data_IF_672074700328
#
_entry.id   IF_672074700328
#
_cell.length_a   1.000
_cell.length_b   1.000
_cell.length_c   1.000
_cell.angle_alpha   90.00
_cell.angle_beta   90.00
_cell.angle_gamma   90.00
#
_symmetry.space_group_name_H-M   'P 1'
#
loop_
_entity.id
_entity.type
_entity.pdbx_description
1 polymer ?
#
# COMPACT_ATOMS: atom_id res chain seq x y z
N UNK A 1 34.30 -0.57 1.41
CA UNK A 1 33.89 0.76 0.53
C UNK A 1 34.80 1.37 -0.11
N UNK A 2 34.64 1.30 -1.51
CA UNK A 2 35.36 2.77 -2.05
C UNK A 2 34.08 4.10 -1.72
N UNK A 3 34.99 5.27 -1.23
CA UNK A 3 33.85 6.38 -1.20
C UNK A 3 34.54 6.73 -2.28
N UNK A 4 32.88 7.21 -2.62
CA UNK A 4 32.38 8.15 -4.08
C UNK A 4 32.06 9.62 -3.49
N UNK A 5 32.34 10.72 -3.83
CA UNK A 5 31.62 12.11 -3.81
C UNK A 5 31.35 12.51 -5.03
N UNK A 6 30.18 13.39 -4.57
CA UNK A 6 29.32 14.14 -5.90
C UNK A 6 28.73 15.44 -5.39
N UNK A 7 29.50 16.39 -6.35
CA UNK A 7 29.02 17.66 -6.16
C UNK A 7 27.39 17.89 -6.44
N UNK A 8 27.08 18.89 -5.63
CA UNK A 8 25.60 19.05 -6.32
C UNK A 8 25.29 20.65 -5.46
N UNK A 9 24.30 21.29 -6.21
CA UNK A 9 23.66 22.21 -5.75
C UNK A 9 22.45 22.02 -4.59
N UNK A 10 21.64 21.11 -4.94
CA UNK A 10 20.46 20.50 -4.11
C UNK A 10 21.06 19.20 -3.65
N UNK A 11 20.28 18.54 -2.92
CA UNK A 11 20.28 17.11 -2.69
C UNK A 11 18.76 16.92 -1.56
N UNK A 12 18.19 16.31 -2.61
CA UNK A 12 16.81 15.53 -2.22
C UNK A 12 16.84 14.25 -1.87
N UNK A 13 16.36 13.91 -0.43
CA UNK A 13 16.70 12.40 -0.05
C UNK A 13 14.82 12.36 0.13
N UNK A 14 14.83 11.37 -0.59
CA UNK A 14 13.16 10.59 -0.29
C UNK A 14 13.52 8.62 -0.60
N UNK A 15 13.66 8.67 0.97
CA UNK A 15 14.13 6.97 0.86
C UNK A 15 13.31 6.28 1.75
N UNK A 16 12.36 6.94 1.76
CA UNK A 16 11.24 6.61 2.47
C UNK A 16 10.21 7.10 3.39
N UNK A 17 8.83 6.74 3.93
CA UNK A 17 7.95 7.08 4.91
C UNK A 17 7.89 6.04 6.10
N UNK A 18 7.99 6.72 7.42
CA UNK A 18 7.67 6.23 8.77
C UNK A 18 6.33 6.50 9.24
N UNK A 19 5.86 5.57 10.13
CA UNK A 19 4.43 5.95 10.92
C UNK A 19 4.76 6.81 11.88
N UNK A 20 4.53 7.91 11.69
CA UNK A 20 3.90 8.93 13.02
C UNK A 20 3.43 8.64 14.26
N UNK A 21 3.81 7.66 15.50
CA UNK A 21 3.20 7.11 16.32
C UNK A 21 3.35 7.31 17.55
N UNK A 22 4.35 8.05 17.61
CA UNK A 22 5.83 8.41 18.79
C UNK A 22 4.90 9.05 19.82
N UNK A 23 4.05 10.01 19.66
CA UNK A 23 3.60 11.13 20.59
C UNK A 23 1.66 10.58 20.69
N UNK A 24 1.27 9.69 20.48
CA UNK A 24 0.14 9.10 20.46
C UNK A 24 -0.43 8.48 21.72
N UNK A 25 0.58 7.75 22.60
CA UNK A 25 0.69 7.28 23.86
C UNK A 25 -0.06 5.86 23.88
N UNK A 26 0.25 5.34 22.43
CA UNK A 26 -0.21 4.17 22.11
C UNK A 26 0.23 2.74 23.47
N UNK A 27 1.45 2.85 24.18
CA UNK A 27 1.35 2.43 25.08
C UNK A 27 0.85 2.12 26.21
N UNK A 28 0.33 3.72 26.71
CA UNK A 28 -0.55 3.87 27.93
C UNK A 28 -1.97 3.10 27.42
N UNK A 29 -2.48 3.17 26.22
CA UNK A 29 -3.99 2.75 25.98
C UNK A 29 -3.38 1.79 25.68
N UNK A 30 -2.44 0.63 25.61
CA UNK A 30 -2.43 -1.42 25.32
C UNK A 30 -2.40 -1.81 24.21
N UNK A 31 -2.27 -0.25 23.17
CA UNK A 31 -2.53 -0.44 21.56
C UNK A 31 -1.31 -1.21 21.18
N UNK A 32 -1.65 -2.52 20.55
CA UNK A 32 -0.13 -3.45 19.70
C UNK A 32 0.54 -2.69 18.74
N UNK A 33 1.73 -2.34 18.87
CA UNK A 33 2.64 -2.09 17.72
C UNK A 33 3.23 -3.48 16.96
N UNK A 34 3.78 -3.64 15.60
CA UNK A 34 4.16 -4.60 15.14
C UNK A 34 5.79 -4.33 15.08
N UNK A 35 6.63 -5.17 14.72
CA UNK A 35 8.37 -5.06 14.61
C UNK A 35 8.64 -3.46 13.90
N UNK A 36 7.96 -3.40 12.86
CA UNK A 36 8.10 -2.21 12.20
C UNK A 36 7.75 -1.34 12.55
N UNK A 37 6.84 -1.05 13.87
CA UNK A 37 6.61 0.48 14.45
C UNK A 37 5.35 0.75 13.77
N UNK A 38 4.02 0.20 12.73
CA UNK A 38 3.06 0.28 12.13
C UNK A 38 2.24 -0.72 13.70
N UNK A 39 0.78 -0.01 13.70
CA UNK A 39 -0.27 -0.76 14.50
C UNK A 39 -0.83 -1.91 13.66
N UNK A 40 -1.12 -2.56 14.97
CA UNK A 40 -1.36 -4.07 14.46
C UNK A 40 -2.98 -3.63 14.05
N UNK A 41 -3.44 -3.87 12.97
CA UNK A 41 -4.97 -4.67 13.15
C UNK A 41 -5.70 -5.69 12.14
N UNK A 42 -7.11 -6.00 12.54
CA UNK A 42 -7.59 -6.84 11.75
C UNK A 42 -8.05 -6.48 10.47
N UNK A 43 -9.13 -7.06 10.15
CA UNK A 43 -9.40 -7.10 8.68
C UNK A 43 -10.79 -5.81 8.72
N UNK A 44 -10.80 -5.54 9.97
CA UNK A 44 -12.08 -4.38 10.05
C UNK A 44 -11.11 -3.25 11.10
N UNK A 45 -9.96 -3.04 10.59
CA UNK A 45 -9.58 -1.67 10.95
C UNK A 45 -9.29 -1.56 12.36
N UNK A 46 -9.92 -2.77 13.68
CA UNK A 46 -9.83 -2.36 14.62
C UNK A 46 -8.62 -3.34 15.11
N UNK A 47 -7.93 -2.56 16.40
CA UNK A 47 -6.70 -3.00 17.44
C UNK A 47 -7.27 -4.15 18.24
N UNK A 48 -5.96 -3.95 18.81
CA UNK A 48 -5.66 -4.67 20.28
C UNK A 48 -7.24 -4.61 20.80
N UNK A 49 -7.30 -3.20 21.30
CA UNK A 49 -8.59 -2.50 22.02
C UNK A 49 -9.71 -2.12 21.15
N UNK A 50 -10.85 -3.03 21.47
CA UNK A 50 -12.35 -2.78 20.34
C UNK A 50 -12.78 -1.69 20.55
N UNK A 51 -13.09 -0.67 20.79
CA UNK A 51 -12.91 0.70 20.38
C UNK A 51 -12.28 1.57 19.96
N UNK A 52 -11.08 1.17 19.79
CA UNK A 52 -9.78 1.38 18.94
C UNK A 52 -9.43 1.32 17.54
N UNK A 53 -9.58 2.21 16.57
CA UNK A 53 -9.66 1.59 15.15
C UNK A 53 -7.90 2.51 14.28
N UNK A 54 -7.74 1.95 13.56
CA UNK A 54 -6.52 2.52 12.87
C UNK A 54 -6.58 1.96 11.06
N UNK A 55 -6.16 3.05 10.71
CA UNK A 55 -6.54 3.39 9.10
C UNK A 55 -4.95 4.05 8.54
N UNK A 56 -5.21 3.80 7.23
CA UNK A 56 -4.36 4.58 6.63
C UNK A 56 -2.25 4.39 6.38
N UNK A 57 -1.67 4.82 6.42
CA UNK A 57 -0.31 5.10 6.53
C UNK A 57 0.32 4.48 7.98
N UNK A 58 -0.33 4.40 9.19
CA UNK A 58 0.33 4.09 10.64
C UNK A 58 -0.39 2.61 10.78
N UNK A 59 -0.95 1.70 9.56
CA UNK A 59 -0.95 0.15 9.56
C UNK A 59 -0.71 -0.69 8.30
N UNK A 60 -0.73 -1.59 7.94
CA UNK A 60 0.22 -2.18 7.29
C UNK A 60 -0.28 -2.05 6.20
N UNK A 61 0.20 -2.42 4.78
CA UNK A 61 -0.09 -1.86 3.52
C UNK A 61 0.86 -0.92 3.13
N UNK A 62 0.17 -0.35 1.66
CA UNK A 62 0.79 0.59 1.21
C UNK A 62 0.55 2.02 1.33
N UNK A 63 1.34 2.69 1.37
CA UNK A 63 0.82 4.37 2.22
C UNK A 63 0.10 5.24 0.93
N UNK A 64 -1.40 4.35 0.72
CA UNK A 64 -1.74 5.54 -0.79
C UNK A 64 -3.46 6.10 -0.11
N UNK A 65 -3.61 7.27 -0.48
CA UNK A 65 -4.00 7.76 -0.13
C UNK A 65 -5.76 7.33 -0.18
N UNK A 66 -5.95 6.79 -1.22
CA UNK A 66 -7.15 5.94 -1.66
C UNK A 66 -7.33 4.86 -0.82
N UNK A 67 -6.13 4.40 -0.59
CA UNK A 67 -6.40 3.07 0.48
C UNK A 67 -6.77 3.63 1.85
N UNK A 68 -6.03 4.95 2.63
CA UNK A 68 -6.25 5.23 3.68
C UNK A 68 -7.57 5.86 3.70
N UNK A 69 -8.56 6.34 2.74
CA UNK A 69 -9.71 6.70 2.70
C UNK A 69 -10.74 5.47 2.23
N UNK A 70 -10.50 4.40 2.24
CA UNK A 70 -10.91 3.12 2.01
C UNK A 70 -11.07 2.60 2.98
N UNK A 71 -10.34 2.30 4.15
CA UNK A 71 -9.81 1.68 5.19
C UNK A 71 -10.69 2.79 6.07
N UNK A 72 -11.24 4.36 5.49
CA UNK A 72 -11.98 4.76 6.65
C UNK A 72 -13.13 4.74 6.72
N UNK A 73 -13.52 4.25 5.00
CA UNK A 73 -15.01 3.48 5.11
C UNK A 73 -15.13 2.33 5.59
N UNK A 74 -14.51 1.18 5.63
CA UNK A 74 -14.92 -0.07 6.33
C UNK A 74 -14.41 0.31 8.07
N UNK A 75 -13.70 0.88 8.38
CA UNK A 75 -13.70 1.21 9.99
C UNK A 75 -15.20 1.87 10.26
N UNK A 76 -15.85 2.51 9.61
CA UNK A 76 -17.09 3.15 10.10
C UNK A 76 -18.05 2.61 9.08
N UNK A 77 -18.16 1.39 8.99
CA UNK A 77 -19.25 0.24 8.63
C UNK A 77 -18.57 -0.45 9.95
N UNK A 78 -17.93 -0.72 10.16
CA UNK A 78 -17.35 -1.67 11.08
C UNK A 78 -17.67 -1.23 12.55
N UNK A 79 -18.21 0.04 12.76
CA UNK A 79 -18.17 0.81 14.21
C UNK A 79 -19.83 0.61 13.93
N UNK A 80 -19.89 0.53 12.48
CA UNK A 80 -22.14 0.49 12.80
C UNK A 80 -22.57 -0.71 12.93
N UNK A 81 -21.81 -1.73 12.72
CA UNK A 81 -22.04 -2.99 12.87
C UNK A 81 -21.84 -4.27 11.93
N UNK A 82 -21.62 -3.31 10.75
CA UNK A 82 -21.14 -4.07 9.34
C UNK A 82 -20.29 -5.12 8.92
N UNK A 83 -20.33 -6.14 8.35
CA UNK A 83 -19.79 -7.03 7.77
C UNK A 83 -18.89 -6.67 7.16
N UNK A 84 -18.21 -5.65 7.00
CA UNK A 84 -17.21 -4.86 6.01
C UNK A 84 -15.80 -5.45 6.43
N UNK A 85 -14.89 -5.98 5.22
CA UNK A 85 -13.52 -6.25 5.34
C UNK A 85 -12.70 -5.55 4.30
N UNK A 86 -11.88 -5.36 4.42
CA UNK A 86 -10.66 -5.03 3.96
C UNK A 86 -9.84 -5.71 2.58
N UNK A 87 -10.40 -5.44 1.51
CA UNK A 87 -9.96 -6.05 0.14
C UNK A 87 -8.63 -5.16 -0.61
N UNK A 88 -7.08 -5.65 -0.58
CA UNK A 88 -5.93 -4.44 -1.24
C UNK A 88 -5.79 -5.11 -2.51
N UNK A 89 -6.17 -5.97 -3.00
CA UNK A 89 -6.13 -6.13 -4.51
C UNK A 89 -6.78 -5.75 -5.31
N UNK A 90 -7.59 -4.81 -5.36
CA UNK A 90 -8.72 -3.62 -5.95
C UNK A 90 -7.75 -2.63 -6.08
N UNK A 91 -6.24 -2.16 -4.70
CA UNK A 91 -6.09 -1.14 -5.34
C UNK A 91 -4.96 -0.42 -6.06
N UNK A 92 -5.28 0.05 -6.62
CA UNK A 92 -4.40 0.77 -7.51
C UNK A 92 -3.12 1.07 -6.98
N UNK A 93 -1.75 1.34 -7.63
CA UNK A 93 -0.42 2.16 -7.30
C UNK A 93 -0.50 3.08 -8.45
N UNK A 94 -0.26 4.35 -8.45
CA UNK A 94 -0.14 5.23 -9.64
C UNK A 94 1.91 6.04 -9.17
N UNK A 95 2.08 5.71 -10.53
CA UNK A 95 3.40 6.65 -10.69
C UNK A 95 3.03 7.85 -11.85
N UNK A 96 2.86 9.30 -11.10
CA UNK A 96 2.82 10.86 -12.28
C UNK A 96 4.12 11.19 -12.60
N UNK A 97 4.94 10.07 -13.37
CA UNK A 97 5.76 10.73 -14.71
C UNK A 97 5.37 10.30 -15.44
N UNK A 98 6.04 11.25 -16.26
CA UNK A 98 5.81 11.42 -18.01
C UNK A 98 6.96 9.58 -18.74
N UNK A 99 6.07 8.93 -19.26
CA UNK A 99 5.15 8.38 -18.93
C UNK A 99 4.35 8.56 -18.14
N UNK A 100 3.12 7.93 -17.56
CA UNK A 100 2.67 7.55 -16.55
C UNK A 100 2.62 6.43 -16.40
N UNK A 101 3.07 5.59 -15.27
CA UNK A 101 2.74 4.39 -14.39
C UNK A 101 1.61 4.11 -13.71
N UNK A 102 0.89 2.64 -14.01
CA UNK A 102 -0.46 2.07 -13.28
C UNK A 102 -0.26 1.32 -13.04
N UNK A 103 -0.35 0.48 -12.14
CA UNK A 103 -0.66 -1.18 -11.58
C UNK A 103 -1.64 -1.63 -10.25
N UNK A 104 -2.61 -2.20 -11.20
CA UNK A 104 -3.74 -3.22 -10.17
C UNK A 104 -3.15 -4.88 -9.95
N UNK A 105 -4.04 -5.15 -9.18
CA UNK A 105 -3.69 -6.49 -8.53
C UNK A 105 -2.26 -7.39 -8.52
N UNK A 106 -2.43 -8.72 -9.17
CA UNK A 106 -1.01 -9.67 -9.09
C UNK A 106 -0.39 -9.17 -9.77
N UNK A 107 1.29 -8.93 -9.58
CA UNK A 107 2.51 -8.87 -10.09
C UNK A 107 2.90 -10.66 -11.17
N UNK A 108 3.35 -10.43 -12.23
CA UNK A 108 3.57 -11.60 -12.99
C UNK A 108 4.11 -13.34 -12.26
N UNK A 109 5.26 -12.36 -11.10
CA UNK A 109 6.03 -13.30 -10.16
C UNK A 109 4.80 -13.90 -9.45
N UNK A 110 4.07 -13.10 -8.71
CA UNK A 110 2.92 -13.41 -7.39
C UNK A 110 2.19 -14.13 -8.37
N UNK A 111 1.73 -14.27 -9.35
CA UNK A 111 1.27 -14.78 -10.26
C UNK A 111 1.53 -16.43 -10.75
N UNK A 112 2.73 -16.26 -11.19
CA UNK A 112 3.65 -17.43 -10.97
C UNK A 112 3.98 -18.41 -9.80
N UNK A 113 3.98 -17.77 -8.74
CA UNK A 113 4.10 -18.25 -7.34
C UNK A 113 3.28 -19.00 -6.97
N UNK A 114 1.95 -18.85 -7.29
CA UNK A 114 0.33 -19.18 -6.86
C UNK A 114 0.25 -20.40 -8.30
N UNK A 115 0.70 -20.86 -8.39
CA UNK A 115 0.90 -21.86 -9.68
C UNK A 115 -1.02 -21.87 -10.38
N UNK A 116 -1.34 -20.45 -10.83
CA UNK A 116 -2.20 -20.07 -12.13
C UNK A 116 -1.50 -20.31 -13.10
N UNK A 117 -2.28 -20.57 -13.83
CA UNK A 117 -2.26 -20.54 -15.18
C UNK A 117 -2.53 -18.99 -15.95
N UNK A 118 -1.73 -18.29 -16.01
CA UNK A 118 -1.52 -17.36 -16.66
C UNK A 118 -0.97 -17.09 -17.81
N UNK A 119 -1.77 -16.39 -18.65
CA UNK A 119 -1.45 -15.91 -20.12
C UNK A 119 -0.79 -14.31 -19.37
N UNK A 120 0.10 -14.10 -19.82
CA UNK A 120 0.67 -12.90 -20.79
C UNK A 120 0.40 -12.04 -21.77
N UNK A 121 -0.46 -10.92 -22.02
CA UNK A 121 -0.37 -9.90 -23.27
C UNK A 121 0.47 -9.12 -22.96
N UNK A 122 1.22 -8.45 -24.02
CA UNK A 122 1.76 -6.86 -24.32
C UNK A 122 1.58 -6.53 -25.74
N UNK A 123 0.80 -5.34 -25.14
CA UNK A 123 0.70 -4.05 -26.26
C UNK A 123 1.44 -3.00 -26.22
N UNK A 124 2.35 -2.65 -27.15
CA UNK A 124 3.24 -1.58 -26.77
C UNK A 124 2.67 -0.28 -27.51
N UNK A 125 2.37 0.94 -26.85
CA UNK A 125 1.90 2.13 -26.48
C UNK A 125 1.82 2.68 -28.10
N UNK A 126 2.98 2.56 -28.73
CA UNK A 126 3.14 3.00 -30.27
C UNK A 126 2.52 2.15 -31.16
N UNK A 127 2.04 1.36 -31.04
CA UNK A 127 1.55 -0.09 -32.09
C UNK A 127 -0.36 0.07 -32.37
N UNK A 128 -1.07 0.82 -31.68
CA UNK A 128 -2.35 1.54 -32.25
C UNK A 128 -2.33 1.59 -33.05
N UNK A 129 -1.62 1.02 -34.77
CA UNK A 129 -2.31 0.53 -35.77
C UNK A 129 -1.79 -0.96 -35.87
N UNK A 130 -1.41 -1.91 -35.03
CA UNK A 130 -1.79 -3.37 -35.69
C UNK A 130 -1.32 -3.92 -34.85
N UNK A 131 -2.37 -4.64 -33.65
CA UNK A 131 -2.37 -5.54 -33.28
C UNK A 131 -2.60 -7.00 -34.04
N UNK A 132 -1.29 -7.60 -33.62
CA UNK A 132 -0.91 -9.20 -34.26
C UNK A 132 -1.29 -9.88 -33.13
N UNK A 133 -2.28 -11.12 -32.88
CA UNK A 133 -2.09 -11.96 -32.27
C UNK A 133 -0.89 -13.21 -32.45
N UNK A 134 -0.34 -13.31 -31.42
CA UNK A 134 0.00 -15.15 -31.84
C UNK A 134 0.36 -15.78 -30.75
#
# INVERSE_FOLDING_TARGET
>A
MKKKTVDADYVLVTVGRRPNTDELGLEQVGVELTDRGVVKTDKQCRTSVSNIYAIGDIVDGPPLAHKASYEGKIAAEAIAGEPAEIDYLGIPAVVFSEPELATVGYTEAEAKSRRNRNRCSEIPIRSERTCTFS
#
